data_IF_146971127164
#
_entry.id   IF_146971127164
#
_cell.length_a   1.000
_cell.length_b   1.000
_cell.length_c   1.000
_cell.angle_alpha   90.00
_cell.angle_beta   90.00
_cell.angle_gamma   90.00
#
_symmetry.space_group_name_H-M   'P 1'
#
loop_
_entity.id
_entity.type
_entity.pdbx_description
1 polymer ?
#
# COMPACT_ATOMS: atom_id res chain seq x y z
N UNK A 1 4.89 9.10 26.50
CA UNK A 1 5.43 10.32 27.63
C UNK A 1 4.94 11.74 26.52
N UNK A 2 5.50 11.66 25.46
CA UNK A 2 5.20 13.05 24.29
C UNK A 2 3.97 13.21 24.14
N UNK A 3 3.04 11.85 23.81
CA UNK A 3 1.63 12.07 23.89
C UNK A 3 0.58 12.88 24.95
N UNK A 4 0.73 12.45 25.89
CA UNK A 4 0.77 13.06 27.41
C UNK A 4 0.82 14.62 27.51
N UNK A 5 2.30 15.09 26.93
CA UNK A 5 2.44 16.11 26.76
C UNK A 5 1.96 17.29 25.92
N UNK A 6 1.62 16.54 25.03
CA UNK A 6 0.47 17.58 23.72
C UNK A 6 -1.00 17.55 24.23
N UNK A 7 -1.08 16.53 25.22
CA UNK A 7 -2.45 17.13 25.86
C UNK A 7 -2.67 18.09 26.40
N UNK A 8 -1.78 18.39 27.43
CA UNK A 8 -1.66 19.35 28.55
C UNK A 8 -1.17 20.68 27.54
N UNK A 9 -1.19 20.86 26.26
CA UNK A 9 -1.24 22.11 25.85
C UNK A 9 -2.64 22.82 25.65
N UNK A 10 -3.14 23.76 25.83
CA UNK A 10 -4.45 24.63 25.75
C UNK A 10 -4.71 24.76 24.22
N UNK A 11 -4.57 23.95 23.38
CA UNK A 11 -4.63 23.97 21.83
C UNK A 11 -6.35 24.04 21.56
N UNK A 12 -7.15 25.12 21.23
CA UNK A 12 -8.58 25.25 20.59
C UNK A 12 -8.52 24.09 19.35
N UNK A 13 -8.64 23.37 19.60
CA UNK A 13 -9.29 22.27 18.44
C UNK A 13 -10.08 23.03 17.35
N UNK A 14 -10.11 23.26 16.06
CA UNK A 14 -11.29 23.95 15.40
C UNK A 14 -12.58 22.72 15.52
N UNK A 15 -13.72 23.52 15.72
CA UNK A 15 -14.86 22.67 15.72
C UNK A 15 -15.18 21.69 14.46
N UNK A 16 -15.56 20.57 15.10
CA UNK A 16 -15.78 19.31 14.00
C UNK A 16 -16.79 19.90 12.52
N UNK A 17 -16.35 19.59 11.53
CA UNK A 17 -16.63 20.25 10.42
C UNK A 17 -18.67 19.38 10.28
N UNK A 18 -18.77 18.64 10.66
CA UNK A 18 -19.94 17.54 10.60
C UNK A 18 -20.56 17.75 12.36
N UNK A 19 -21.31 18.85 12.74
CA UNK A 19 -22.49 18.68 13.00
C UNK A 19 -23.51 18.30 13.11
N UNK A 20 -23.57 18.12 11.51
CA UNK A 20 -24.71 17.94 10.98
C UNK A 20 -25.01 16.37 10.65
N UNK A 21 -25.85 15.50 11.15
CA UNK A 21 -26.30 14.26 11.17
C UNK A 21 -25.34 13.22 9.95
N UNK A 22 -25.17 12.03 10.20
CA UNK A 22 -24.33 11.22 9.41
C UNK A 22 -25.02 10.82 8.04
N UNK A 23 -25.24 11.36 7.29
CA UNK A 23 -26.20 10.72 5.93
C UNK A 23 -26.37 9.34 5.35
N UNK A 24 -26.40 8.40 6.41
CA UNK A 24 -26.05 6.97 5.86
C UNK A 24 -26.71 6.80 4.94
N UNK A 25 -28.13 7.02 3.87
CA UNK A 25 -28.36 6.65 2.87
C UNK A 25 -27.37 7.67 1.32
N UNK A 26 -26.74 8.70 1.82
CA UNK A 26 -25.92 9.14 0.99
C UNK A 26 -24.59 8.72 0.99
N UNK A 27 -23.99 7.68 1.99
CA UNK A 27 -22.82 7.16 2.75
C UNK A 27 -22.84 6.03 1.66
N UNK A 28 -24.05 5.10 1.76
CA UNK A 28 -24.30 3.63 0.96
C UNK A 28 -24.57 4.31 -0.19
N UNK A 29 -25.29 5.47 -0.45
CA UNK A 29 -24.69 5.71 -2.15
C UNK A 29 -23.73 5.60 -2.95
N UNK A 30 -22.44 5.91 -2.27
CA UNK A 30 -21.42 5.77 -2.75
C UNK A 30 -20.63 4.60 -3.01
N UNK A 31 -21.21 3.51 -2.28
CA UNK A 31 -20.65 2.45 -2.97
C UNK A 31 -20.99 1.82 -4.12
N UNK A 32 -22.16 2.83 -4.63
CA UNK A 32 -22.77 2.43 -5.89
C UNK A 32 -21.73 3.07 -7.40
N UNK A 33 -20.87 3.89 -6.93
CA UNK A 33 -19.82 5.07 -7.38
C UNK A 33 -18.88 4.08 -7.68
N UNK A 34 -18.67 3.98 -9.21
CA UNK A 34 -17.18 3.19 -10.13
C UNK A 34 -16.58 3.49 -9.81
N UNK A 35 -16.27 5.02 -10.05
CA UNK A 35 -14.78 5.28 -9.73
C UNK A 35 -14.25 5.30 -7.84
N UNK A 36 -15.02 5.15 -7.31
CA UNK A 36 -14.99 5.21 -5.68
C UNK A 36 -14.22 3.59 -5.42
N UNK A 37 -15.09 2.63 -6.10
CA UNK A 37 -14.99 1.48 -6.06
C UNK A 37 -13.34 0.74 -6.54
N UNK A 38 -13.12 1.77 -8.02
CA UNK A 38 -11.94 1.60 -8.50
C UNK A 38 -10.66 1.52 -7.60
N UNK A 39 -10.94 2.83 -7.50
CA UNK A 39 -9.79 3.29 -6.05
C UNK A 39 -9.34 2.79 -4.92
N UNK A 40 -10.80 2.61 -4.41
CA UNK A 40 -10.78 1.53 -3.54
C UNK A 40 -10.17 0.03 -3.79
N UNK A 41 -10.29 -0.52 -4.70
CA UNK A 41 -9.37 -1.70 -5.29
C UNK A 41 -8.13 -1.49 -6.07
N UNK A 42 -7.69 -0.43 -6.16
CA UNK A 42 -6.03 -0.20 -5.88
C UNK A 42 -5.51 -0.17 -4.51
N UNK A 43 -6.45 0.23 -3.39
CA UNK A 43 -5.98 0.25 -2.37
C UNK A 43 -6.21 -1.29 -1.63
N UNK A 44 -6.54 -2.29 -2.11
CA UNK A 44 -7.16 -3.32 -2.17
C UNK A 44 -5.58 -4.33 -2.25
N UNK A 45 -5.08 -4.05 -3.41
CA UNK A 45 -3.95 -4.53 -3.80
C UNK A 45 -2.77 -4.58 -3.38
N UNK A 46 -2.70 -2.66 -2.57
CA UNK A 46 -1.70 -2.28 -2.39
C UNK A 46 -1.34 -2.58 -0.88
N UNK A 47 -2.68 -3.31 0.23
CA UNK A 47 -2.99 -3.73 1.38
C UNK A 47 -2.61 -4.97 1.22
N UNK A 48 -2.79 -5.30 0.13
CA UNK A 48 -2.19 -7.16 -0.29
C UNK A 48 -0.98 -7.20 -0.35
N UNK A 49 -0.15 -6.12 -1.09
CA UNK A 49 1.51 -6.65 -1.53
C UNK A 49 1.89 -6.10 -0.11
N UNK A 50 1.40 -4.77 0.60
CA UNK A 50 2.37 -4.75 1.64
C UNK A 50 2.21 -5.73 2.62
N UNK A 51 0.70 -6.12 3.48
CA UNK A 51 0.82 -7.27 4.02
C UNK A 51 1.53 -8.75 3.84
N UNK A 52 1.11 -8.88 2.36
CA UNK A 52 2.05 -10.08 1.97
C UNK A 52 3.93 -9.89 1.98
N UNK A 53 4.10 -8.62 1.87
CA UNK A 53 5.81 -8.53 2.04
C UNK A 53 6.33 -8.65 3.17
N UNK A 54 5.04 -7.97 4.28
CA UNK A 54 5.48 -8.51 6.32
C UNK A 54 5.43 -9.27 6.56
N UNK A 55 4.61 -10.48 5.80
CA UNK A 55 4.01 -11.75 6.48
C UNK A 55 5.37 -13.19 5.93
N UNK A 56 5.06 -12.72 4.65
CA UNK A 56 5.70 -14.06 4.11
C UNK A 56 6.76 -13.88 3.22
N UNK A 57 7.71 -12.46 3.17
CA UNK A 57 9.29 -12.67 2.78
C UNK A 57 10.44 -12.96 3.56
N UNK A 58 10.17 -12.94 4.69
CA UNK A 58 11.08 -13.78 5.35
C UNK A 58 10.97 -15.14 4.96
N UNK A 59 9.78 -16.23 5.33
CA UNK A 59 9.89 -17.27 4.37
C UNK A 59 10.08 -17.59 3.14
N UNK A 60 9.96 -16.61 2.39
CA UNK A 60 10.57 -16.69 0.85
C UNK A 60 12.20 -16.75 0.80
N UNK A 61 12.98 -15.88 1.65
CA UNK A 61 13.98 -15.81 1.98
C UNK A 61 14.60 -17.34 2.25
N UNK A 62 14.07 -17.53 3.12
CA UNK A 62 14.67 -18.83 3.99
C UNK A 62 14.11 -19.77 3.04
N UNK A 63 13.17 -20.08 2.39
CA UNK A 63 13.18 -21.08 1.57
C UNK A 63 13.41 -21.52 0.37
N UNK A 64 13.96 -20.11 -1.39
CA UNK A 64 14.28 -19.96 -2.24
C UNK A 64 15.96 -19.42 -1.99
N UNK A 65 15.96 -18.70 -1.14
CA UNK A 65 17.75 -18.21 -1.56
C UNK A 65 18.26 -18.63 0.07
N UNK A 66 18.26 -19.39 0.56
CA UNK A 66 19.09 -19.61 1.77
C UNK A 66 19.18 -18.78 2.71
N UNK A 67 18.90 -17.59 2.86
CA UNK A 67 18.94 -16.06 3.63
C UNK A 67 18.53 -16.82 4.89
N UNK A 68 19.37 -16.64 5.84
CA UNK A 68 18.68 -16.84 7.48
C UNK A 68 17.90 -16.13 8.01
N UNK A 69 16.95 -16.15 8.77
CA UNK A 69 15.83 -15.35 9.38
C UNK A 69 16.27 -13.94 9.81
N UNK A 70 17.23 -14.08 10.82
CA UNK A 70 17.88 -12.66 11.19
C UNK A 70 18.03 -12.08 10.22
N UNK A 71 19.02 -11.98 8.75
CA UNK A 71 18.87 -11.06 7.50
C UNK A 71 17.48 -11.12 6.82
N UNK A 72 16.98 -12.15 6.91
CA UNK A 72 15.58 -11.77 6.33
C UNK A 72 14.54 -10.96 6.81
N UNK A 73 14.64 -10.61 7.92
CA UNK A 73 13.97 -9.66 9.52
C UNK A 73 15.05 -8.37 9.19
N UNK A 74 16.15 -8.43 8.39
CA UNK A 74 16.87 -7.18 8.11
C UNK A 74 16.24 -6.46 6.69
N UNK A 75 16.10 -7.25 5.78
CA UNK A 75 15.59 -7.15 3.97
C UNK A 75 14.24 -6.71 4.54
N UNK A 76 13.58 -6.97 5.75
CA UNK A 76 11.93 -6.65 5.77
C UNK A 76 12.51 -5.04 6.63
N UNK A 77 13.14 -5.23 7.11
CA UNK A 77 13.55 -3.59 7.60
C UNK A 77 13.86 -2.70 6.94
N UNK A 78 14.26 -2.65 5.45
CA UNK A 78 14.81 -1.89 4.55
C UNK A 78 13.75 -1.86 3.65
N UNK A 79 12.74 -2.78 3.66
CA UNK A 79 11.32 -1.96 2.86
C UNK A 79 10.85 -0.83 4.13
N UNK A 80 10.90 -1.29 5.03
CA UNK A 80 10.16 -0.43 5.74
C UNK A 80 10.94 1.22 5.84
N UNK A 81 12.00 1.22 5.93
CA UNK A 81 13.05 2.07 5.68
C UNK A 81 12.84 3.05 4.47
N UNK A 82 13.00 2.22 3.69
CA UNK A 82 12.99 2.46 2.17
C UNK A 82 11.37 3.33 1.92
N UNK A 83 10.46 2.82 2.53
CA UNK A 83 8.48 3.30 2.63
C UNK A 83 9.04 4.51 3.26
N UNK A 84 9.38 4.61 4.22
CA UNK A 84 9.13 5.72 5.30
C UNK A 84 10.23 7.14 4.61
N UNK A 85 11.60 6.66 4.23
CA UNK A 85 12.42 7.62 3.38
C UNK A 85 11.37 8.50 1.91
N UNK A 86 11.56 7.41 1.14
CA UNK A 86 10.32 8.41 0.26
C UNK A 86 9.19 8.71 0.64
N UNK A 87 8.21 8.55 1.42
CA UNK A 87 7.17 9.70 2.41
C UNK A 87 8.11 10.61 2.66
N UNK A 88 8.84 10.64 3.07
CA UNK A 88 9.73 11.99 3.31
C UNK A 88 9.54 13.25 2.26
N UNK A 89 10.85 12.39 1.18
CA UNK A 89 10.94 13.12 -0.11
C UNK A 89 9.58 13.19 -1.09
N UNK A 90 8.35 12.64 -0.89
CA UNK A 90 7.13 12.83 -1.46
C UNK A 90 6.48 14.32 -0.69
N UNK A 91 6.65 14.93 0.31
CA UNK A 91 6.50 16.04 0.67
C UNK A 91 6.60 17.59 0.23
N UNK A 92 7.90 17.00 -0.52
CA UNK A 92 8.74 17.95 -1.36
C UNK A 92 8.58 17.72 -2.92
N UNK A 93 8.27 16.29 -3.54
CA UNK A 93 7.92 16.46 -4.44
C UNK A 93 6.87 16.10 -5.20
N UNK A 94 5.58 16.52 -3.93
CA UNK A 94 4.09 16.90 -4.27
C UNK A 94 3.61 18.45 -4.51
N UNK A 95 4.72 19.09 -4.10
CA UNK A 95 4.70 20.52 -4.49
C UNK A 95 5.08 21.01 -5.54
N UNK A 96 5.87 19.95 -6.70
CA UNK A 96 6.40 20.07 -8.11
C UNK A 96 5.50 18.98 -8.95
N UNK A 97 5.01 18.10 -8.56
CA UNK A 97 4.39 17.25 -9.07
C UNK A 97 3.07 16.75 -9.04
N UNK A 98 1.94 16.65 -9.98
CA UNK A 98 0.78 15.96 -9.41
C UNK A 98 0.56 14.40 -9.09
N UNK A 99 0.18 14.36 -7.74
CA UNK A 99 0.38 13.10 -6.91
C UNK A 99 -0.19 12.11 -7.91
N UNK A 100 -0.89 11.93 -8.99
CA UNK A 100 -1.72 11.06 -9.91
C UNK A 100 -0.53 10.69 -10.95
N UNK A 101 0.08 11.43 -11.46
CA UNK A 101 0.95 11.03 -12.68
C UNK A 101 3.00 10.15 -11.67
N UNK A 102 2.81 10.49 -10.10
CA UNK A 102 3.40 9.39 -9.55
C UNK A 102 3.52 8.28 -9.30
N UNK A 103 1.99 7.94 -9.58
CA UNK A 103 1.74 6.62 -9.06
C UNK A 103 1.75 5.46 -10.42
N UNK A 104 1.92 5.78 -11.28
CA UNK A 104 2.21 4.65 -12.40
C UNK A 104 3.97 4.14 -12.27
N UNK A 105 4.75 4.79 -11.86
CA UNK A 105 6.16 5.41 -11.96
C UNK A 105 6.40 4.39 -10.50
N UNK A 106 6.01 5.16 -9.11
CA UNK A 106 6.17 4.08 -8.55
C UNK A 106 5.42 2.65 -8.50
N UNK A 107 4.37 2.18 -8.85
CA UNK A 107 4.02 0.81 -9.33
C UNK A 107 4.88 0.08 -9.83
N UNK A 108 5.52 1.01 -11.02
CA UNK A 108 6.94 0.31 -11.74
C UNK A 108 8.29 -0.15 -10.65
N UNK A 109 8.45 1.14 -10.07
CA UNK A 109 9.59 0.48 -8.99
C UNK A 109 9.04 -0.33 -8.10
N UNK A 110 8.25 -0.72 -7.54
CA UNK A 110 7.48 -1.93 -7.02
C UNK A 110 8.19 -3.00 -7.85
N UNK A 111 7.64 -3.02 -8.68
CA UNK A 111 7.57 -4.03 -9.63
C UNK A 111 9.12 -4.67 -10.26
N UNK A 112 9.98 -3.31 -10.39
CA UNK A 112 11.36 -3.67 -10.50
C UNK A 112 11.97 -4.70 -8.97
N UNK A 113 11.79 -3.88 -7.90
CA UNK A 113 12.09 -4.49 -7.11
C UNK A 113 11.45 -5.81 -6.52
N UNK A 114 10.49 -6.41 -7.05
CA UNK A 114 10.16 -7.76 -7.16
C UNK A 114 10.92 -8.47 -8.10
N UNK A 115 11.24 -7.68 -9.08
CA UNK A 115 11.88 -8.66 -10.36
C UNK A 115 13.30 -8.79 -9.96
N UNK A 116 14.09 -7.98 -8.35
CA UNK A 116 15.21 -8.18 -8.30
C UNK A 116 15.58 -9.50 -7.19
N UNK A 117 14.37 -9.57 -6.65
CA UNK A 117 14.08 -10.38 -5.83
C UNK A 117 14.47 -12.34 -6.51
N UNK A 118 13.89 -11.65 -7.43
CA UNK A 118 14.34 -12.98 -8.75
C UNK A 118 15.33 -13.36 -9.47
N UNK A 119 15.74 -12.30 -9.50
CA UNK A 119 16.97 -12.38 -10.23
C UNK A 119 18.27 -13.15 -9.85
N UNK A 120 18.78 -13.15 -8.48
CA UNK A 120 19.87 -13.93 -7.98
C UNK A 120 19.67 -14.15 -6.11
N UNK A 121 20.22 -15.51 -5.62
CA UNK A 121 19.83 -15.27 -4.25
C UNK A 121 21.18 -14.49 -3.42
N UNK A 122 21.05 -13.85 -2.41
CA UNK A 122 22.19 -12.87 -2.14
C UNK A 122 21.54 -12.04 -0.90
N UNK A 123 21.63 -11.85 0.00
CA UNK A 123 21.27 -10.89 1.45
C UNK A 123 21.11 -9.24 0.61
N UNK A 124 22.53 -8.76 0.25
CA UNK A 124 22.56 -7.34 -0.45
C UNK A 124 21.12 -7.30 -1.26
N UNK A 125 20.93 -8.41 -2.17
CA UNK A 125 19.92 -8.13 -3.48
C UNK A 125 18.45 -8.29 -2.79
N UNK A 126 18.40 -8.69 -2.02
CA UNK A 126 17.12 -9.28 -1.15
C UNK A 126 16.48 -7.87 -0.23
N UNK A 127 18.00 -7.16 -0.09
CA UNK A 127 17.21 -5.93 1.22
C UNK A 127 16.97 -4.63 0.27
N UNK A 128 18.19 -4.48 -0.74
CA UNK A 128 17.73 -3.43 -2.05
C UNK A 128 16.49 -4.06 -2.57
N UNK A 129 16.13 -4.69 -3.15
CA UNK A 129 15.26 -5.19 -3.67
C UNK A 129 13.76 -4.77 -2.80
N UNK A 130 13.80 -5.34 -1.15
CA UNK A 130 12.82 -4.97 -0.23
C UNK A 130 13.24 -3.83 -0.25
N UNK A 131 13.84 -2.69 0.24
CA UNK A 131 14.14 -1.08 -0.21
C UNK A 131 13.53 -0.62 -1.01
N UNK A 132 13.52 -0.96 -2.42
CA UNK A 132 13.23 -0.72 -4.02
C UNK A 132 11.97 -0.48 -3.44
N UNK A 133 11.01 -1.85 -3.13
CA UNK A 133 9.47 -2.46 -3.12
C UNK A 133 8.81 -1.44 -1.69
N UNK A 134 9.29 -0.96 -1.00
CA UNK A 134 9.13 -0.05 0.03
C UNK A 134 9.23 1.18 -0.59
N UNK A 135 10.06 1.72 -0.96
CA UNK A 135 9.74 2.96 -1.92
C UNK A 135 8.45 3.19 -3.00
N UNK A 136 8.86 2.15 -4.09
CA UNK A 136 7.33 2.40 -4.53
C UNK A 136 6.03 2.35 -4.10
N UNK A 137 5.92 1.45 -2.87
CA UNK A 137 4.73 1.20 -2.38
C UNK A 137 4.20 2.80 -1.40
N UNK A 138 5.26 3.33 -1.20
CA UNK A 138 5.18 4.44 -0.36
C UNK A 138 4.22 5.69 -0.91
N UNK A 139 3.75 5.77 -2.18
CA UNK A 139 3.21 6.51 -2.80
C UNK A 139 1.38 6.68 -3.02
N UNK A 140 0.92 4.77 -2.99
CA UNK A 140 -0.16 4.74 -3.41
C UNK A 140 -0.89 5.35 -2.61
N UNK A 141 -1.02 5.16 -1.19
CA UNK A 141 -1.86 5.60 0.14
C UNK A 141 -2.27 6.99 -0.41
N UNK A 142 -1.06 7.94 -0.14
CA UNK A 142 -1.36 9.10 -0.58
C UNK A 142 -2.09 10.15 -1.40
N UNK A 143 -1.69 9.20 -2.87
CA UNK A 143 -2.35 9.43 -3.82
C UNK A 143 -3.89 9.52 -3.92
N UNK A 144 -4.07 8.01 -3.87
CA UNK A 144 -5.90 7.62 -4.16
C UNK A 144 -6.29 8.40 -2.90
N UNK A 145 -5.79 8.64 -1.55
CA UNK A 145 -6.65 9.37 -0.96
C UNK A 145 -6.45 10.65 -0.94
N UNK A 146 -5.99 11.26 -1.80
CA UNK A 146 -6.01 12.71 -2.20
C UNK A 146 -7.05 12.89 -3.17
N UNK A 147 -6.88 11.95 -4.27
CA UNK A 147 -8.28 12.10 -5.20
C UNK A 147 -9.33 12.10 -4.48
N UNK A 148 -9.73 11.02 -3.46
CA UNK A 148 -10.88 10.31 -3.31
C UNK A 148 -11.39 11.75 -2.34
N UNK A 149 -10.21 12.75 -1.46
CA UNK A 149 -10.54 13.56 -1.02
C UNK A 149 -11.22 15.15 -1.83
N UNK A 150 -10.56 15.05 -2.95
CA UNK A 150 -10.67 16.33 -4.04
C UNK A 150 -12.03 15.80 -4.55
N UNK A 151 -12.43 14.58 -5.24
CA UNK A 151 -13.64 13.97 -5.56
C UNK A 151 -14.68 14.10 -4.54
N UNK A 152 -14.94 14.01 -3.37
CA UNK A 152 -15.47 13.62 -2.61
C UNK A 152 -15.66 14.51 -1.35
N UNK A 153 -15.25 15.82 -1.41
CA UNK A 153 -15.28 16.61 -0.45
C UNK A 153 -16.44 16.99 0.54
N UNK A 154 -17.38 16.82 0.32
CA UNK A 154 -18.45 16.48 1.15
C UNK A 154 -18.70 15.73 2.07
N UNK A 155 -18.26 14.08 1.39
CA UNK A 155 -18.43 12.72 1.83
C UNK A 155 -16.98 12.24 2.27
N UNK A 156 -15.64 12.79 2.32
CA UNK A 156 -14.47 12.45 2.37
C UNK A 156 -14.29 11.77 3.39
N UNK A 157 -14.88 11.72 4.64
CA UNK A 157 -14.63 10.90 5.55
C UNK A 157 -15.19 9.03 5.38
N UNK A 158 -16.59 9.25 5.23
CA UNK A 158 -17.25 8.15 4.32
C UNK A 158 -16.85 7.69 3.25
N UNK A 159 -15.93 8.22 2.19
CA UNK A 159 -15.32 7.71 0.59
C UNK A 159 -14.16 6.83 1.34
N UNK A 160 -13.56 7.83 2.26
CA UNK A 160 -12.27 7.16 3.32
C UNK A 160 -12.46 6.01 3.75
N UNK A 161 -13.80 6.02 4.82
CA UNK A 161 -13.63 4.98 5.61
C UNK A 161 -13.59 3.33 4.88
N UNK A 162 -14.58 3.84 3.57
CA UNK A 162 -15.33 2.98 2.54
C UNK A 162 -13.51 1.99 1.85
N UNK A 163 -13.18 3.24 1.41
CA UNK A 163 -11.99 2.35 0.59
C UNK A 163 -10.72 2.02 1.63
N UNK A 164 -10.75 2.01 2.67
CA UNK A 164 -9.85 2.18 3.79
C UNK A 164 -10.25 0.10 4.66
N UNK A 165 -11.48 0.16 4.80
CA UNK A 165 -12.20 -1.20 4.89
C UNK A 165 -11.82 -2.20 3.78
N UNK A 166 -12.10 -1.71 2.26
CA UNK A 166 -11.82 -2.59 1.37
C UNK A 166 -10.22 -2.61 1.45
N UNK A 167 -9.19 -2.27 1.63
CA UNK A 167 -8.12 -2.21 1.67
C UNK A 167 -7.82 -3.01 2.90
N UNK A 168 -8.26 -3.18 3.67
CA UNK A 168 -7.97 -4.07 5.24
C UNK A 168 -8.84 -5.67 4.70
N UNK A 169 -10.02 -5.50 3.61
CA UNK A 169 -10.24 -7.12 2.97
C UNK A 169 -9.39 -7.51 2.49
N UNK A 170 -8.74 -6.79 1.30
CA UNK A 170 -7.80 -7.03 0.51
C UNK A 170 -6.21 -7.39 0.98
N UNK A 171 -5.87 -6.99 2.00
CA UNK A 171 -4.61 -7.62 3.10
C UNK A 171 -4.82 -8.60 3.37
N UNK A 172 -5.88 -9.41 3.84
CA UNK A 172 -6.81 -10.39 4.21
C UNK A 172 -6.72 -11.51 3.12
N UNK A 173 -7.46 -10.94 2.18
CA UNK A 173 -7.74 -12.02 1.22
C UNK A 173 -6.31 -12.29 0.56
N UNK A 174 -5.34 -11.62 0.21
CA UNK A 174 -4.30 -11.63 -0.30
C UNK A 174 -3.09 -12.45 0.64
N UNK A 175 -3.31 -12.23 1.85
CA UNK A 175 -2.54 -13.55 2.55
C UNK A 175 -2.99 -14.70 3.30
N UNK A 176 -4.45 -14.71 2.86
CA UNK A 176 -4.91 -16.43 2.47
C UNK A 176 -4.68 -16.73 1.60
N UNK A 177 -4.82 -16.20 0.44
CA UNK A 177 -4.08 -16.55 -0.65
C UNK A 177 -2.91 -17.07 -0.77
N UNK A 178 -1.61 -16.11 -0.49
CA UNK A 178 -0.61 -16.66 -0.51
C UNK A 178 -0.20 -17.77 0.73
N UNK A 179 -0.87 -18.04 1.79
CA UNK A 179 -1.29 -18.90 2.30
C UNK A 179 -1.62 -20.44 2.09
N UNK A 180 -2.29 -20.15 0.95
CA UNK A 180 -2.88 -21.61 0.19
C UNK A 180 -1.65 -21.87 -0.45
N UNK A 181 -1.24 -20.72 -1.43
CA UNK A 181 -0.29 -20.82 -2.66
C UNK A 181 1.30 -21.73 -2.05
N UNK A 182 1.31 -21.57 -0.85
CA UNK A 182 2.67 -21.89 0.21
C UNK A 182 2.21 -23.28 0.77
N UNK A 183 1.58 -24.02 0.09
CA UNK A 183 1.15 -25.19 1.02
C UNK A 183 1.10 -26.28 -0.19
N UNK A 184 1.30 -25.85 -1.46
CA UNK A 184 1.61 -26.50 -2.59
C UNK A 184 3.54 -26.79 -3.08
N UNK A 185 4.10 -27.54 -3.50
CA UNK A 185 5.43 -27.61 -3.68
C UNK A 185 5.84 -26.94 -5.04
N UNK A 186 6.94 -26.40 -4.13
CA UNK A 186 7.34 -24.99 -4.74
C UNK A 186 6.74 -23.87 -4.83
N UNK A 187 5.10 -23.47 -4.44
CA UNK A 187 4.39 -22.93 -4.18
C UNK A 187 4.74 -21.04 -4.17
N UNK A 188 5.94 -21.09 -3.16
CA UNK A 188 6.51 -20.22 -2.39
C UNK A 188 7.53 -19.59 -3.45
N UNK A 189 7.77 -20.04 -4.55
CA UNK A 189 8.16 -19.42 -6.10
C UNK A 189 7.47 -18.75 -6.57
N UNK A 190 6.19 -18.30 -6.66
CA UNK A 190 5.33 -17.41 -7.39
C UNK A 190 5.18 -16.11 -6.70
N UNK A 191 5.46 -16.24 -5.26
CA UNK A 191 5.48 -15.21 -4.89
C UNK A 191 5.93 -14.02 -5.11
N UNK A 192 6.92 -13.45 -5.80
CA UNK A 192 7.30 -11.84 -6.74
C UNK A 192 6.17 -11.97 -8.02
N UNK A 193 6.17 -13.13 -8.80
CA UNK A 193 4.92 -12.88 -9.55
C UNK A 193 3.48 -13.10 -9.51
N UNK A 194 3.40 -13.24 -8.42
CA UNK A 194 1.54 -13.04 -8.02
C UNK A 194 1.85 -11.33 -7.64
N UNK A 195 2.98 -10.78 -7.28
CA UNK A 195 3.12 -9.62 -6.86
C UNK A 195 3.21 -8.58 -7.59
N UNK A 196 3.70 -9.05 -8.81
CA UNK A 196 3.72 -8.17 -9.70
C UNK A 196 2.47 -8.28 -10.95
N UNK A 197 2.33 -9.67 -10.83
CA UNK A 197 0.94 -9.45 -11.39
C UNK A 197 -0.31 -8.73 -11.00
N UNK A 198 -0.51 -8.31 -9.31
CA UNK A 198 -1.43 -8.03 -8.43
C UNK A 198 -0.89 -5.71 -8.66
N UNK A 199 0.63 -5.57 -9.20
CA UNK A 199 0.59 -4.68 -9.74
C UNK A 199 0.33 -4.14 -10.90
N UNK A 200 0.50 -5.02 -12.31
CA UNK A 200 0.04 -4.96 -13.00
C UNK A 200 -1.63 -5.00 -13.36
N UNK A 201 -2.75 -5.36 -12.66
CA UNK A 201 -4.17 -5.05 -12.37
C UNK A 201 -4.37 -3.52 -11.52
N UNK A 202 -3.25 -3.25 -10.47
CA UNK A 202 -3.55 -1.48 -10.14
C UNK A 202 -3.47 -0.75 -11.24
N UNK A 203 -2.30 -1.11 -11.83
CA UNK A 203 -2.12 -0.05 -12.81
C UNK A 203 -3.05 -0.18 -13.85
N UNK A 204 -3.97 -1.20 -14.18
CA UNK A 204 -5.44 -1.39 -15.21
C UNK A 204 -6.31 -0.47 -14.58
N UNK A 205 -6.74 -0.80 -13.30
CA UNK A 205 -7.45 -0.11 -12.82
C UNK A 205 -7.51 1.75 -12.26
N UNK A 206 -6.34 1.85 -12.25
CA UNK A 206 -5.55 3.16 -12.16
C UNK A 206 -6.13 3.61 -13.46
N UNK A 207 -5.43 3.60 -14.56
CA UNK A 207 -5.86 4.21 -16.28
C UNK A 207 -7.64 4.08 -16.47
N UNK A 208 -8.53 3.13 -15.78
CA UNK A 208 -9.92 2.92 -16.03
C UNK A 208 -10.39 4.10 -15.06
N UNK A 209 -9.72 4.54 -14.14
CA UNK A 209 -10.25 5.22 -12.96
C UNK A 209 -10.08 6.84 -13.10
N UNK A 210 -9.06 7.14 -14.23
CA UNK A 210 -9.42 8.55 -14.65
C UNK A 210 -9.92 8.59 -15.82
N UNK A 211 -10.56 7.76 -16.69
CA UNK A 211 -11.76 7.84 -17.58
C UNK A 211 -13.10 8.39 -17.12
#
# INVERSE_FOLDING_TARGET
MLAGILFCIPIRFPAPKQAQGFPVKEGLGLLKESSLLLLSFILFFQSGIEGVCNNWSTSYFGQVTDIPANQGLIALTCMVAGLTVARMLQIVLFKKIQPAKVLPYSLILTATGFALLTAAPGFIRAAAGMAVIGMGLSSTYPVILSILGTRYPSLSGTAFGIALAIALIGQTAMNGLMGMVFTYDNGIMLYPYIMIGSLAIMLVLFKRSLK
#
